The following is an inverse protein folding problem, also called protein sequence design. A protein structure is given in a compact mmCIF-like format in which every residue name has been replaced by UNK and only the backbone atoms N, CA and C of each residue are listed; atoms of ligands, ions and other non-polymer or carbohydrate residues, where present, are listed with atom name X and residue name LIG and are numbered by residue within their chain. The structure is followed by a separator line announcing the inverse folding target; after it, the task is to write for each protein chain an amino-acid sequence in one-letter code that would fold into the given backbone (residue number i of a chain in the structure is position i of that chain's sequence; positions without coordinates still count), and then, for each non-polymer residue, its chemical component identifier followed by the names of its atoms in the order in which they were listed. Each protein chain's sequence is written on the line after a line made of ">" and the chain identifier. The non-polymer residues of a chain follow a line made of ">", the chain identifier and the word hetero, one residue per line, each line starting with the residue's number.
data_IF_183158095406
#
_entry.id   IF_183158095406
#
_cell.length_a   1.000
_cell.length_b   1.000
_cell.length_c   1.000
_cell.angle_alpha   90.00
_cell.angle_beta   90.00
_cell.angle_gamma   90.00
#
_symmetry.space_group_name_H-M   'P 1'
#
loop_
_entity.id
_entity.type
_entity.pdbx_description
1 polymer ?
#
# COMPACT_ATOMS: atom_id res chain seq x y z
N UNK A 1 45.21 43.00 43.76
CA UNK A 1 43.95 42.76 42.36
C UNK A 1 44.50 41.92 42.01
N UNK A 2 43.55 40.45 42.68
CA UNK A 2 43.86 39.07 41.96
C UNK A 2 43.01 38.92 40.77
N UNK A 3 43.42 38.54 39.60
CA UNK A 3 43.33 37.94 38.43
C UNK A 3 43.17 36.55 38.35
N UNK A 4 41.23 36.26 38.02
CA UNK A 4 40.23 35.26 37.87
C UNK A 4 40.67 34.99 36.93
N UNK A 5 41.26 33.89 36.63
CA UNK A 5 41.31 32.94 35.29
C UNK A 5 40.54 31.68 35.49
N UNK A 6 39.37 32.17 34.11
CA UNK A 6 38.19 30.90 33.86
C UNK A 6 38.46 30.08 33.34
N UNK A 7 38.80 29.12 33.76
CA UNK A 7 38.70 27.49 33.03
C UNK A 7 37.50 27.16 32.19
N UNK A 8 37.54 27.25 31.08
CA UNK A 8 36.20 26.41 30.12
C UNK A 8 36.46 25.42 30.17
N UNK A 9 35.17 24.60 30.63
CA UNK A 9 35.21 22.91 30.53
C UNK A 9 34.73 22.83 29.29
N UNK A 10 35.47 22.17 28.38
CA UNK A 10 34.63 21.57 27.11
C UNK A 10 34.38 20.48 27.44
N UNK A 11 32.87 20.58 27.52
CA UNK A 11 32.28 18.58 27.68
C UNK A 11 31.93 18.42 26.06
N UNK A 12 32.83 17.70 25.74
CA UNK A 12 32.81 16.67 24.57
C UNK A 12 31.37 16.13 24.94
N UNK A 13 30.17 16.03 24.03
CA UNK A 13 29.32 15.24 24.35
C UNK A 13 29.54 14.34 23.19
N UNK A 14 29.90 13.35 23.94
CA UNK A 14 30.02 11.60 23.10
C UNK A 14 28.30 11.10 22.85
N UNK A 15 28.11 11.44 21.78
CA UNK A 15 26.62 11.09 21.15
C UNK A 15 26.78 9.48 20.83
N UNK A 16 26.37 8.92 22.35
CA UNK A 16 26.19 7.22 22.45
C UNK A 16 25.39 6.76 21.19
N UNK A 17 26.04 6.25 20.33
CA UNK A 17 25.16 5.53 19.66
C UNK A 17 24.27 4.31 20.47
N UNK A 18 23.38 3.96 20.61
CA UNK A 18 22.50 2.91 21.42
C UNK A 18 22.77 1.45 20.88
N UNK A 19 22.89 0.61 21.48
CA UNK A 19 23.38 -0.93 20.38
C UNK A 19 21.88 -1.15 20.29
N UNK A 20 22.09 -1.05 18.67
CA UNK A 20 20.95 -1.70 18.34
C UNK A 20 20.45 -3.13 18.83
N UNK A 21 19.73 -3.73 19.47
CA UNK A 21 19.45 -4.39 19.63
C UNK A 21 19.37 -6.04 18.38
N UNK A 22 20.24 -6.37 18.72
CA UNK A 22 20.94 -7.06 17.37
C UNK A 22 20.20 -8.91 17.42
N UNK A 23 19.49 -8.74 19.08
CA UNK A 23 18.81 -10.13 19.23
C UNK A 23 17.76 -10.68 18.59
N UNK A 24 17.55 -9.45 17.52
CA UNK A 24 15.86 -10.11 17.01
C UNK A 24 15.93 -9.69 15.62
N UNK A 25 17.05 -9.94 14.83
CA UNK A 25 17.30 -9.58 13.15
C UNK A 25 16.54 -10.93 12.30
N UNK A 26 16.23 -10.96 11.72
CA UNK A 26 15.78 -11.89 10.55
C UNK A 26 16.62 -11.08 8.60
N UNK A 27 16.96 -12.72 8.15
CA UNK A 27 17.73 -12.23 6.63
C UNK A 27 16.50 -13.20 6.06
N UNK A 28 15.76 -12.96 4.92
CA UNK A 28 15.09 -13.60 4.29
C UNK A 28 16.35 -13.43 2.98
N UNK A 29 16.31 -14.52 2.37
CA UNK A 29 17.61 -14.66 1.46
C UNK A 29 16.94 -15.82 0.54
N UNK A 30 17.62 -15.22 -1.11
CA UNK A 30 17.51 -15.78 -2.43
C UNK A 30 16.02 -15.91 -2.82
N UNK A 31 14.91 -14.93 -2.19
CA UNK A 31 13.67 -14.86 -2.56
C UNK A 31 13.79 -14.51 -4.06
N UNK A 32 12.90 -14.23 -4.96
CA UNK A 32 12.38 -13.33 -5.90
C UNK A 32 12.03 -11.81 -5.01
N UNK A 33 11.60 -10.65 -5.05
CA UNK A 33 11.62 -9.54 -4.52
C UNK A 33 10.43 -9.14 -5.62
N UNK A 34 9.15 -8.62 -4.98
CA UNK A 34 8.38 -8.41 -5.79
C UNK A 34 7.86 -6.77 -4.87
N UNK A 35 8.63 -5.96 -4.87
CA UNK A 35 8.80 -4.65 -3.67
C UNK A 35 7.55 -4.14 -3.61
N UNK A 36 6.46 -3.74 -4.54
CA UNK A 36 5.23 -3.51 -4.52
C UNK A 36 5.58 -1.92 -4.77
N UNK A 37 6.30 -1.32 -5.51
CA UNK A 37 6.41 -0.51 -6.19
C UNK A 37 6.20 -0.52 -7.72
N UNK A 38 6.03 -1.72 -8.50
CA UNK A 38 5.71 -1.25 -9.90
C UNK A 38 7.19 -1.62 -10.61
N UNK A 39 8.11 -1.90 -10.01
CA UNK A 39 9.32 -1.84 -11.11
C UNK A 39 9.58 -3.74 -11.37
N UNK A 40 10.47 -4.34 -12.02
CA UNK A 40 10.75 -5.32 -12.31
C UNK A 40 11.32 -6.13 -11.12
N UNK A 41 10.71 -7.87 -11.06
CA UNK A 41 10.97 -8.47 -9.92
C UNK A 41 12.53 -8.55 -10.11
N UNK A 42 13.11 -8.54 -8.50
CA UNK A 42 14.70 -8.60 -7.91
C UNK A 42 14.66 -10.02 -7.91
N UNK A 43 15.78 -11.11 -8.97
CA UNK A 43 15.87 -12.22 -8.87
C UNK A 43 17.33 -12.24 -7.21
N UNK A 44 17.01 -13.64 -6.52
CA UNK A 44 18.26 -13.72 -5.55
C UNK A 44 18.53 -12.27 -4.75
N UNK A 45 17.10 -12.19 -4.26
CA UNK A 45 17.68 -10.89 -3.24
C UNK A 45 17.54 -11.18 -1.87
N UNK A 46 17.96 -10.41 -1.26
CA UNK A 46 18.17 -10.29 0.66
C UNK A 46 17.24 -9.43 1.12
N UNK A 47 16.12 -9.31 2.22
CA UNK A 47 15.97 -8.94 3.21
C UNK A 47 15.84 -8.70 4.74
N UNK A 48 16.69 -7.84 5.29
CA UNK A 48 16.92 -8.12 6.69
C UNK A 48 15.80 -7.12 6.85
N UNK A 49 15.66 -7.62 8.64
CA UNK A 49 14.74 -7.20 9.32
C UNK A 49 15.17 -7.13 10.54
N UNK A 50 14.93 -5.66 11.57
CA UNK A 50 15.35 -6.06 13.00
C UNK A 50 14.12 -5.38 13.52
N UNK A 51 13.54 -5.98 14.98
CA UNK A 51 12.90 -5.68 15.33
C UNK A 51 11.78 -6.04 14.28
N UNK A 52 10.59 -4.63 14.45
CA UNK A 52 9.44 -4.49 13.43
C UNK A 52 9.81 -3.86 12.05
N UNK A 53 10.90 -3.35 12.04
CA UNK A 53 11.43 -2.93 10.79
C UNK A 53 12.19 -3.54 9.66
N UNK A 54 11.78 -3.10 8.52
CA UNK A 54 13.05 -3.50 7.64
C UNK A 54 14.55 -2.81 7.70
N UNK A 55 15.33 -3.36 7.91
CA UNK A 55 16.67 -2.52 7.64
C UNK A 55 17.01 -2.51 6.72
N UNK A 56 17.21 -3.55 5.84
CA UNK A 56 17.48 -3.48 4.16
C UNK A 56 16.98 -4.31 3.47
N UNK A 57 16.67 -4.01 1.99
CA UNK A 57 16.43 -5.20 1.39
C UNK A 57 16.95 -4.67 -0.29
N UNK A 58 17.24 -5.61 -0.99
CA UNK A 58 18.07 -5.50 -1.94
C UNK A 58 18.38 -6.53 -2.73
N UNK A 59 19.70 -7.02 -4.10
CA UNK A 59 20.32 -7.86 -4.66
C UNK A 59 20.73 -8.46 -3.38
N UNK A 60 21.29 -9.81 -3.74
CA UNK A 60 22.30 -10.17 -2.75
C UNK A 60 24.02 -9.90 -2.36
N UNK A 61 24.18 -9.09 -3.66
CA UNK A 61 25.20 -8.62 -3.95
C UNK A 61 25.79 -7.29 -3.31
N UNK A 62 24.58 -6.74 -2.64
CA UNK A 62 24.64 -5.31 -2.04
C UNK A 62 23.74 -5.42 -0.68
N UNK A 63 23.49 -6.28 -0.06
CA UNK A 63 22.78 -6.44 0.92
C UNK A 63 23.67 -7.32 2.21
N UNK A 64 24.14 -6.75 3.23
CA UNK A 64 25.10 -7.72 4.04
C UNK A 64 24.38 -8.15 5.02
N UNK A 65 24.17 -9.66 4.79
CA UNK A 65 23.68 -10.44 6.50
C UNK A 65 24.26 -10.11 7.48
N UNK A 66 24.02 -9.78 8.77
CA UNK A 66 24.44 -9.78 9.87
C UNK A 66 24.61 -11.11 10.78
N UNK A 67 26.07 -11.26 10.96
CA UNK A 67 25.53 -12.88 11.56
C UNK A 67 25.08 -13.46 12.62
N UNK A 68 24.64 -12.65 13.37
CA UNK A 68 23.20 -13.15 14.19
C UNK A 68 22.10 -13.17 13.83
N UNK A 69 21.49 -12.73 12.76
CA UNK A 69 20.56 -12.90 11.80
C UNK A 69 20.25 -14.22 11.88
N UNK A 70 18.57 -14.55 12.00
CA UNK A 70 18.07 -16.13 11.62
C UNK A 70 17.97 -15.68 10.44
N UNK A 71 18.60 -16.48 10.05
CA UNK A 71 18.25 -16.95 7.98
C UNK A 71 16.94 -17.70 7.73
N UNK A 72 16.34 -17.34 6.74
CA UNK A 72 15.39 -17.83 6.40
C UNK A 72 15.79 -17.96 4.84
N UNK A 73 15.66 -19.43 4.21
CA UNK A 73 15.89 -19.81 3.14
C UNK A 73 14.01 -19.29 2.12
N UNK A 74 14.68 -18.38 1.63
CA UNK A 74 13.43 -17.68 0.62
C UNK A 74 14.03 -18.84 -1.48
N UNK A 75 14.67 -19.23 -1.41
CA UNK A 75 15.49 -19.90 -3.04
C UNK A 75 14.01 -20.23 -3.04
N UNK A 76 13.63 -20.22 -4.52
CA UNK A 76 12.27 -20.55 -5.43
C UNK A 76 11.04 -20.05 -4.88
N UNK A 77 11.20 -19.43 -4.14
CA UNK A 77 9.80 -18.23 -3.40
C UNK A 77 10.00 -16.80 -3.81
N UNK A 78 8.75 -16.07 -3.74
CA UNK A 78 8.84 -14.93 -4.04
C UNK A 78 7.95 -14.07 -2.63
N UNK A 79 8.82 -13.24 -2.74
CA UNK A 79 8.50 -11.90 -1.33
C UNK A 79 7.93 -11.11 -2.01
N UNK A 80 6.54 -10.36 -1.21
CA UNK A 80 5.57 -9.95 -1.40
C UNK A 80 5.26 -8.79 -0.01
N UNK A 81 5.12 -7.46 -0.61
CA UNK A 81 4.38 -6.87 1.06
C UNK A 81 3.09 -7.49 1.20
N UNK A 82 2.82 -7.18 2.22
CA UNK A 82 1.41 -7.48 2.60
C UNK A 82 0.11 -7.02 2.01
N UNK A 83 -0.42 -7.77 2.08
CA UNK A 83 -1.87 -7.20 1.33
C UNK A 83 -2.46 -6.08 2.23
N UNK A 84 -3.19 -5.10 1.50
CA UNK A 84 -3.78 -3.91 2.21
C UNK A 84 -5.00 -3.50 1.58
N UNK A 85 -6.12 -3.72 2.18
CA UNK A 85 -7.45 -3.98 2.14
C UNK A 85 -8.12 -2.42 2.30
N UNK A 86 -8.07 -1.57 1.33
CA UNK A 86 -8.41 -0.09 2.37
C UNK A 86 -9.95 0.00 2.69
N UNK A 87 -11.10 -0.80 2.27
CA UNK A 87 -12.16 -1.08 2.52
C UNK A 87 -12.65 -2.57 3.08
N UNK A 88 -12.43 -3.68 4.09
CA UNK A 88 -12.60 -4.37 4.41
C UNK A 88 -13.82 -4.50 4.84
N UNK A 89 -14.39 -4.01 5.04
CA UNK A 89 -15.99 -3.62 5.55
C UNK A 89 -16.11 -2.09 6.45
N UNK A 90 -17.35 -2.00 6.11
CA UNK A 90 -18.04 -0.53 7.41
C UNK A 90 -17.36 -0.42 8.54
N UNK A 91 -17.53 -1.35 8.74
CA UNK A 91 -17.27 -1.74 10.63
C UNK A 91 -15.89 -1.50 10.89
N UNK A 92 -15.26 -2.17 9.93
CA UNK A 92 -13.60 -1.93 9.63
C UNK A 92 -12.84 -0.59 9.71
N UNK A 93 -13.39 -0.55 8.76
CA UNK A 93 -13.23 0.70 8.17
C UNK A 93 -12.96 1.77 9.34
N UNK A 94 -14.70 2.43 9.92
CA UNK A 94 -14.63 3.39 10.90
C UNK A 94 -13.40 3.17 12.40
N UNK A 95 -12.88 1.90 13.00
CA UNK A 95 -11.70 1.79 13.79
C UNK A 95 -10.74 2.44 12.99
N UNK A 96 -10.16 1.98 12.22
CA UNK A 96 -8.75 2.36 11.59
C UNK A 96 -8.62 3.70 10.38
N UNK A 97 -9.77 4.98 10.78
CA UNK A 97 -9.87 5.73 9.50
C UNK A 97 -9.08 7.60 10.21
N UNK A 98 -8.45 7.86 9.87
CA UNK A 98 -8.45 9.65 9.33
C UNK A 98 -9.09 9.86 7.96
N UNK A 99 -10.38 8.54 7.91
CA UNK A 99 -10.66 8.92 6.81
C UNK A 99 -12.53 9.16 7.18
N UNK A 100 -13.19 10.41 6.40
CA UNK A 100 -14.54 10.56 6.43
C UNK A 100 -15.06 9.61 4.84
N UNK A 101 -15.74 8.65 5.02
CA UNK A 101 -16.60 8.17 4.10
C UNK A 101 -17.71 8.88 3.83
N UNK A 102 -18.22 9.41 2.82
CA UNK A 102 -19.36 10.05 2.25
C UNK A 102 -20.07 9.35 0.91
N UNK A 103 -21.29 9.22 1.31
CA UNK A 103 -22.42 8.42 -0.03
C UNK A 103 -22.49 10.03 -1.21
N UNK A 104 -22.38 10.78 -0.61
CA UNK A 104 -22.88 12.17 -1.20
C UNK A 104 -22.24 13.20 -0.47
N UNK A 105 -22.44 14.50 -1.40
CA UNK A 105 -21.65 15.55 -1.17
C UNK A 105 -21.71 16.49 0.22
N UNK A 106 -21.50 16.54 0.88
CA UNK A 106 -21.84 17.26 2.35
C UNK A 106 -21.03 18.52 2.51
N UNK A 107 -21.27 19.57 2.21
CA UNK A 107 -20.42 20.82 2.35
C UNK A 107 -19.97 20.82 3.84
N UNK A 108 -20.52 20.41 4.83
CA UNK A 108 -20.28 20.53 6.89
C UNK A 108 -19.43 19.89 6.80
N UNK A 109 -19.52 18.33 6.43
CA UNK A 109 -18.44 17.69 6.01
C UNK A 109 -16.91 17.43 5.59
N UNK A 110 -17.09 18.17 4.49
CA UNK A 110 -15.81 18.41 3.82
C UNK A 110 -14.92 19.74 4.67
N UNK A 111 -15.88 20.51 5.38
CA UNK A 111 -15.19 21.58 6.21
C UNK A 111 -14.36 20.80 7.31
N UNK A 112 -15.57 20.25 8.30
CA UNK A 112 -15.09 19.25 9.30
C UNK A 112 -13.75 18.54 9.23
N UNK A 113 -13.87 17.77 8.10
CA UNK A 113 -12.83 16.79 7.75
C UNK A 113 -11.35 17.63 7.13
N UNK A 114 -11.82 18.62 6.39
CA UNK A 114 -10.25 19.91 6.73
C UNK A 114 -10.03 20.28 7.71
N UNK A 115 -10.67 20.82 8.25
CA UNK A 115 -10.30 21.28 9.74
C UNK A 115 -9.78 20.70 10.75
N UNK A 116 -10.11 19.32 10.64
CA UNK A 116 -9.56 18.26 11.59
C UNK A 116 -8.22 17.51 10.78
N UNK A 117 -7.79 18.01 9.58
CA UNK A 117 -6.79 17.36 8.71
C UNK A 117 -7.00 15.89 8.15
N UNK A 118 -8.51 15.54 8.17
CA UNK A 118 -8.94 13.65 7.80
C UNK A 118 -9.02 14.17 6.26
N UNK A 119 -8.94 12.68 5.53
CA UNK A 119 -8.98 12.73 3.94
C UNK A 119 -10.79 12.29 3.75
N UNK A 120 -11.33 12.60 3.15
CA UNK A 120 -12.27 12.64 2.34
C UNK A 120 -12.73 11.76 1.74
N UNK A 121 -13.44 10.04 1.67
CA UNK A 121 -13.12 8.69 0.35
C UNK A 121 -15.06 9.33 0.60
N UNK A 122 -15.08 9.34 -1.22
CA UNK A 122 -16.43 8.50 -1.87
C UNK A 122 -16.51 7.29 -1.74
N UNK A 123 -18.22 7.24 -1.38
CA UNK A 123 -18.80 5.94 -2.19
C UNK A 123 -19.66 6.49 -3.21
N UNK A 124 -19.09 5.56 -4.23
CA UNK A 124 -19.63 6.15 -5.68
C UNK A 124 -19.91 4.93 -6.60
N UNK A 125 -20.63 5.66 -7.29
CA UNK A 125 -21.66 4.74 -8.54
C UNK A 125 -21.95 5.59 -9.90
N UNK A 126 -22.15 6.56 -9.48
CA UNK A 126 -22.49 7.52 -10.61
C UNK A 126 -21.15 8.15 -11.52
N UNK A 127 -20.80 8.81 -12.90
CA UNK A 127 -19.70 9.61 -12.98
C UNK A 127 -19.78 11.26 -12.41
N UNK A 128 -21.84 11.67 -12.23
CA UNK A 128 -21.98 12.45 -11.60
C UNK A 128 -21.82 12.42 -10.15
N UNK A 129 -22.04 11.49 -9.15
CA UNK A 129 -21.90 11.72 -8.19
C UNK A 129 -19.92 11.84 -8.00
N UNK A 130 -18.76 11.10 -8.70
CA UNK A 130 -17.49 11.51 -8.88
C UNK A 130 -16.91 12.45 -8.93
N UNK A 131 -17.82 13.42 -9.77
CA UNK A 131 -17.29 14.99 -10.46
C UNK A 131 -17.62 16.01 -8.90
N UNK A 132 -18.94 15.73 -8.43
CA UNK A 132 -19.04 16.34 -7.45
C UNK A 132 -18.11 16.29 -6.23
N UNK A 133 -17.86 15.06 -5.75
CA UNK A 133 -17.18 14.35 -4.85
C UNK A 133 -15.83 15.05 -5.17
N UNK A 134 -15.17 15.03 -6.41
CA UNK A 134 -14.15 15.83 -7.08
C UNK A 134 -13.65 17.17 -6.71
N UNK A 135 -14.89 17.81 -6.92
CA UNK A 135 -15.30 19.40 -6.57
C UNK A 135 -15.11 19.92 -5.35
N UNK A 136 -15.42 19.12 -4.22
CA UNK A 136 -15.49 18.89 -2.82
C UNK A 136 -13.88 18.56 -2.10
N UNK A 137 -13.20 17.67 -2.90
CA UNK A 137 -12.27 17.34 -2.33
C UNK A 137 -12.05 16.44 -1.89
N UNK A 138 -12.72 15.69 -2.40
CA UNK A 138 -12.29 13.66 -1.97
C UNK A 138 -11.01 13.42 -2.52
N UNK A 139 -10.26 12.54 -1.40
CA UNK A 139 -9.08 11.99 -1.81
C UNK A 139 -9.32 10.94 -2.61
N UNK A 140 -10.20 9.85 -2.75
CA UNK A 140 -10.33 8.80 -3.12
C UNK A 140 -11.72 7.79 -3.12
N UNK A 141 -11.62 7.09 -3.72
CA UNK A 141 -13.46 6.35 -3.79
C UNK A 141 -13.07 5.48 -4.06
N UNK A 142 -14.11 4.53 -3.31
CA UNK A 142 -15.00 3.44 -3.29
C UNK A 142 -15.91 2.80 -4.19
N UNK A 143 -15.85 1.52 -5.09
CA UNK A 143 -17.23 1.50 -6.25
C UNK A 143 -16.58 1.82 -6.96
N UNK A 144 -17.11 1.81 -8.36
CA UNK A 144 -17.48 1.76 -9.57
C UNK A 144 -18.17 2.82 -10.05
N UNK A 145 -18.04 3.89 -11.47
CA UNK A 145 -18.75 4.60 -11.85
C UNK A 145 -19.48 3.37 -12.76
N UNK A 146 -20.63 2.92 -12.90
CA UNK A 146 -21.17 2.50 -13.76
C UNK A 146 -22.77 2.73 -14.06
N UNK A 147 -23.05 3.53 -14.58
CA UNK A 147 -23.99 4.55 -15.15
C UNK A 147 -24.15 4.64 -16.55
N UNK A 148 -22.60 4.41 -16.86
CA UNK A 148 -21.84 4.67 -18.45
C UNK A 148 -20.58 4.14 -18.54
N UNK A 149 -20.47 3.59 -19.93
CA UNK A 149 -19.18 3.26 -20.46
C UNK A 149 -18.29 4.19 -20.44
N UNK A 150 -19.06 5.23 -21.30
CA UNK A 150 -18.17 6.55 -21.93
C UNK A 150 -18.07 7.41 -20.37
N UNK A 151 -16.80 7.34 -19.99
CA UNK A 151 -15.81 8.01 -19.15
C UNK A 151 -15.65 9.51 -19.56
N UNK A 152 -16.06 10.41 -18.99
CA UNK A 152 -15.75 12.29 -19.68
C UNK A 152 -14.19 12.24 -19.66
N UNK A 153 -13.49 12.40 -20.56
CA UNK A 153 -11.87 12.94 -20.53
C UNK A 153 -11.57 13.67 -19.46
N UNK A 154 -12.51 15.25 -19.69
CA UNK A 154 -11.66 15.98 -18.37
C UNK A 154 -11.78 15.57 -16.71
N UNK A 155 -12.88 14.59 -16.31
CA UNK A 155 -13.04 13.96 -15.64
C UNK A 155 -11.51 13.02 -15.51
N UNK A 156 -11.47 12.34 -16.07
CA UNK A 156 -10.06 11.43 -15.84
C UNK A 156 -8.90 11.91 -16.17
N UNK A 157 -8.82 12.85 -16.75
CA UNK A 157 -7.53 13.99 -16.61
C UNK A 157 -7.67 14.36 -15.47
N UNK A 158 -8.70 15.05 -14.62
CA UNK A 158 -8.45 15.53 -13.06
C UNK A 158 -7.98 14.46 -11.63
N UNK A 159 -8.59 13.23 -11.93
CA UNK A 159 -8.56 12.39 -11.40
C UNK A 159 -6.79 11.66 -11.25
N UNK A 160 -6.40 11.68 -12.49
CA UNK A 160 -4.96 11.05 -12.59
C UNK A 160 -4.19 12.70 -12.22
N UNK A 161 -4.62 13.44 -12.40
CA UNK A 161 -3.53 14.62 -12.13
C UNK A 161 -3.51 15.06 -10.71
N UNK A 162 -4.71 14.72 -9.81
CA UNK A 162 -4.81 15.15 -8.45
C UNK A 162 -4.03 13.95 -7.69
N UNK A 163 -3.93 12.75 -8.66
CA UNK A 163 -3.80 11.39 -8.22
C UNK A 163 -4.33 11.07 -7.14
N UNK A 164 -5.78 10.62 -7.32
CA UNK A 164 -6.95 10.56 -6.76
C UNK A 164 -7.35 8.58 -7.14
N UNK A 165 -7.10 8.39 -5.79
CA UNK A 165 -6.97 6.59 -5.63
C UNK A 165 -8.57 6.12 -6.29
N UNK A 166 -8.50 5.38 -6.64
CA UNK A 166 -9.79 4.41 -7.10
C UNK A 166 -9.74 3.19 -6.48
N UNK A 167 -10.59 2.77 -5.57
CA UNK A 167 -10.85 1.32 -5.42
C UNK A 167 -12.43 0.48 -5.97
N UNK A 168 -11.98 -0.23 -6.68
CA UNK A 168 -13.39 -0.54 -7.39
C UNK A 168 -14.38 -1.23 -6.76
N UNK A 169 -13.72 -2.44 -5.80
CA UNK A 169 -14.72 -3.30 -5.33
C UNK A 169 -15.32 -4.43 -6.28
N UNK A 170 -15.09 -4.39 -7.36
CA UNK A 170 -15.55 -5.45 -8.33
C UNK A 170 -16.08 -6.64 -7.88
N UNK A 171 -15.52 -6.95 -6.32
CA UNK A 171 -16.52 -8.33 -5.82
C UNK A 171 -17.97 -7.93 -5.39
N UNK A 172 -18.39 -6.74 -5.51
CA UNK A 172 -19.73 -6.36 -4.79
C UNK A 172 -20.67 -5.76 -5.98
N UNK A 173 -19.82 -5.66 -7.18
CA UNK A 173 -21.02 -4.42 -8.78
C UNK A 173 -21.97 -5.47 -8.71
N UNK A 174 -22.33 -7.09 -8.45
CA UNK A 174 -23.13 -7.47 -9.15
C UNK A 174 -23.51 -7.87 -10.75
N UNK A 175 -24.67 -6.96 -10.86
CA UNK A 175 -25.24 -7.05 -12.36
C UNK A 175 -24.54 -5.83 -13.13
N UNK A 176 -23.74 -5.17 -12.62
CA UNK A 176 -23.23 -3.96 -13.41
C UNK A 176 -21.19 -4.45 -13.15
N UNK A 177 -21.11 -5.69 -12.74
CA UNK A 177 -19.61 -6.04 -12.72
C UNK A 177 -18.97 -5.70 -14.20
N UNK A 178 -19.88 -6.04 -15.00
CA UNK A 178 -18.83 -5.95 -16.57
C UNK A 178 -18.70 -4.66 -17.16
N UNK A 179 -19.41 -3.60 -16.57
CA UNK A 179 -19.15 -1.95 -17.20
C UNK A 179 -18.16 -1.74 -15.58
N UNK A 180 -18.04 -2.11 -14.40
CA UNK A 180 -17.00 -1.47 -13.62
C UNK A 180 -15.60 -2.00 -13.73
N UNK A 181 -15.75 -3.16 -14.48
CA UNK A 181 -14.47 -3.85 -14.96
C UNK A 181 -14.13 -2.84 -16.34
N UNK A 182 -15.13 -3.05 -17.48
CA UNK A 182 -14.30 -2.10 -18.24
C UNK A 182 -14.04 -0.27 -17.78
N UNK A 183 -14.84 0.47 -16.87
CA UNK A 183 -14.16 1.37 -16.31
C UNK A 183 -12.77 1.34 -15.62
N UNK A 184 -13.05 0.06 -14.83
CA UNK A 184 -11.83 0.19 -13.81
C UNK A 184 -10.38 0.20 -15.11
N UNK A 185 -10.50 -1.14 -16.35
CA UNK A 185 -9.75 -0.86 -17.12
C UNK A 185 -8.86 0.52 -18.17
N UNK A 186 -10.54 1.04 -18.08
CA UNK A 186 -9.76 2.51 -18.33
C UNK A 186 -9.34 4.09 -17.70
N UNK A 187 -9.42 3.89 -16.19
CA UNK A 187 -8.60 4.25 -15.52
C UNK A 187 -7.44 3.96 -14.96
N UNK A 188 -7.48 2.95 -15.47
CA UNK A 188 -6.62 2.19 -14.87
C UNK A 188 -4.94 2.57 -16.22
N UNK A 189 -5.69 2.19 -17.44
CA UNK A 189 -4.78 3.17 -18.74
C UNK A 189 -4.67 4.28 -18.69
N UNK A 190 -5.63 4.93 -18.36
CA UNK A 190 -5.35 6.42 -18.18
C UNK A 190 -4.10 7.35 -16.84
N UNK A 191 -3.96 6.15 -16.02
CA UNK A 191 -3.38 6.75 -15.35
C UNK A 191 -3.26 6.78 -14.02
N UNK A 192 -5.08 6.52 -13.64
CA UNK A 192 -5.50 6.62 -12.26
C UNK A 192 -5.25 5.90 -11.84
N UNK A 193 -4.42 6.36 -10.05
CA UNK A 193 -4.22 5.10 -9.67
C UNK A 193 -5.45 4.44 -8.71
N UNK A 194 -5.03 2.88 -8.96
CA UNK A 194 -6.30 1.90 -8.24
C UNK A 194 -5.80 1.20 -7.22
N UNK A 195 -5.91 1.27 -6.37
CA UNK A 195 -6.54 0.95 -5.17
C UNK A 195 -7.22 -0.83 -4.41
N UNK A 196 -7.32 -1.65 -3.54
CA UNK A 196 -7.95 -2.61 -3.36
C UNK A 196 -9.42 -2.64 -2.35
N UNK A 197 -10.45 -2.88 -2.52
CA UNK A 197 -11.56 -2.60 -1.06
C UNK A 197 -12.14 -3.77 -1.56
N UNK A 198 -12.21 -4.76 -0.52
CA UNK A 198 -13.03 -5.71 -0.81
C UNK A 198 -14.77 -5.59 -0.72
N UNK A 199 -15.05 -4.53 0.37
CA UNK A 199 -16.27 -4.45 0.78
C UNK A 199 -17.40 -5.24 1.18
N UNK A 200 -16.80 -6.08 2.32
CA UNK A 200 -17.36 -7.07 2.92
C UNK A 200 -17.27 -8.42 1.92
N UNK A 201 -16.46 -8.51 0.85
CA UNK A 201 -16.60 -9.44 -0.32
C UNK A 201 -15.21 -10.06 0.08
N UNK A 202 -14.72 -11.33 -0.78
CA UNK A 202 -13.53 -11.89 -0.84
C UNK A 202 -12.48 -11.01 -1.38
N UNK A 203 -11.07 -10.57 -0.80
CA UNK A 203 -10.28 -9.68 -1.24
C UNK A 203 -9.75 -10.26 -2.23
N UNK A 204 -9.45 -11.67 -2.64
CA UNK A 204 -8.50 -12.38 -2.90
C UNK A 204 -9.12 -12.55 -4.37
N UNK A 205 -11.07 -12.65 -4.23
CA UNK A 205 -11.75 -12.64 -5.36
C UNK A 205 -11.73 -11.07 -5.91
N UNK A 206 -11.23 -10.05 -5.28
CA UNK A 206 -11.55 -8.61 -6.18
C UNK A 206 -10.08 -8.36 -6.64
N UNK A 207 -8.74 -8.92 -6.14
CA UNK A 207 -7.51 -8.89 -6.97
C UNK A 207 -7.58 -10.21 -8.54
N UNK A 208 -8.42 -10.87 -8.20
CA UNK A 208 -8.70 -11.71 -9.25
C UNK A 208 -9.28 -11.18 -10.35
N UNK A 209 -10.30 -10.21 -10.03
CA UNK A 209 -11.69 -9.20 -11.31
C UNK A 209 -10.75 -8.13 -11.49
N UNK A 210 -9.76 -7.59 -10.95
CA UNK A 210 -8.69 -6.59 -11.32
C UNK A 210 -8.09 -7.17 -12.36
N UNK A 211 -7.34 -8.52 -12.11
CA UNK A 211 -6.51 -9.43 -13.67
C UNK A 211 -7.87 -9.24 -14.89
N UNK A 212 -8.93 -10.06 -14.51
CA UNK A 212 -10.11 -9.89 -15.25
C UNK A 212 -10.39 -8.74 -16.03
N UNK A 213 -10.48 -7.45 -15.46
CA UNK A 213 -10.50 -6.15 -15.56
C UNK A 213 -9.57 -5.63 -17.08
N UNK A 214 -7.96 -6.86 -16.54
CA UNK A 214 -7.08 -6.14 -17.15
C UNK A 214 -5.91 -5.36 -16.77
N UNK A 215 -6.35 -5.15 -15.85
CA UNK A 215 -4.98 -5.23 -15.34
C UNK A 215 -4.04 -6.06 -14.78
N UNK A 216 -2.15 -6.12 -15.01
CA UNK A 216 -1.62 -6.81 -15.26
C UNK A 216 -1.34 -7.20 -13.34
N UNK A 217 -1.21 -8.13 -13.39
CA UNK A 217 -0.79 -9.33 -12.09
C UNK A 217 0.39 -8.56 -11.13
N UNK A 218 1.32 -7.77 -11.85
CA UNK A 218 2.00 -6.71 -11.29
C UNK A 218 1.55 -5.72 -10.81
N UNK A 219 1.04 -5.32 -11.37
CA UNK A 219 0.53 -3.73 -11.31
C UNK A 219 -0.88 -3.79 -10.07
N UNK A 220 -1.77 -5.36 -10.25
CA UNK A 220 -2.58 -5.60 -8.79
C UNK A 220 -1.88 -6.10 -7.76
N UNK A 221 -0.53 -6.03 -7.67
CA UNK A 221 0.03 -6.28 -6.60
C UNK A 221 0.46 -4.34 -5.96
N UNK A 222 0.72 -4.01 -6.68
CA UNK A 222 0.96 -2.34 -6.46
C UNK A 222 -0.45 -1.97 -5.79
N UNK A 223 -1.60 -2.13 -6.55
CA UNK A 223 -3.44 -1.79 -6.35
C UNK A 223 -2.79 -2.45 -4.59
N UNK A 224 -3.03 -3.68 -4.32
CA UNK A 224 -3.09 -3.96 -3.23
C UNK A 224 -2.21 -3.85 -1.92
N UNK A 225 -0.57 -3.02 -2.58
CA UNK A 225 -0.05 -2.45 -1.54
C UNK A 225 0.26 -1.40 -1.72
N UNK A 226 1.39 -0.48 -2.29
CA UNK A 226 1.63 0.69 -2.39
C UNK A 226 0.76 1.84 -2.35
N UNK A 227 -0.52 1.82 -3.44
CA UNK A 227 -1.48 2.21 -3.83
C UNK A 227 -2.94 2.28 -2.87
N UNK A 228 -2.68 1.15 -1.82
CA UNK A 228 -3.71 1.39 -1.01
C UNK A 228 -2.89 1.80 0.41
N UNK A 229 -1.68 1.72 0.68
CA UNK A 229 -0.76 2.24 2.00
C UNK A 229 -1.53 3.87 1.53
N UNK A 230 -0.95 4.23 0.33
CA UNK A 230 -1.30 5.15 0.04
C UNK A 230 -2.70 6.33 0.30
N UNK A 231 -3.60 5.75 -0.20
CA UNK A 231 -5.45 5.62 0.39
C UNK A 231 -5.44 5.80 1.60
N UNK A 232 -4.84 4.95 2.31
CA UNK A 232 -5.12 5.42 4.01
C UNK A 232 -3.76 6.09 4.57
N UNK A 233 -2.88 6.88 3.88
CA UNK A 233 -1.92 8.03 4.34
C UNK A 233 -1.60 7.46 5.49
N UNK A 234 -0.69 5.83 4.69
CA UNK A 234 0.04 5.21 5.61
C UNK A 234 1.54 4.68 4.79
N UNK A 235 1.82 4.92 3.65
CA UNK A 235 2.87 5.37 2.58
C UNK A 235 4.40 5.25 3.37
N UNK A 236 4.83 5.62 4.26
CA UNK A 236 5.76 6.07 5.25
C UNK A 236 6.04 4.95 6.10
N UNK A 237 4.85 3.76 5.94
CA UNK A 237 4.81 2.96 7.14
C UNK A 237 4.73 1.87 6.46
N UNK A 238 3.56 1.07 5.30
CA UNK A 238 3.74 0.32 4.88
C UNK A 238 3.64 0.21 3.37
N UNK A 239 3.19 -0.20 3.03
CA UNK A 239 2.85 -1.50 1.40
C UNK A 239 3.99 -1.54 0.47
N UNK A 240 5.57 -1.08 0.53
CA UNK A 240 6.64 -1.71 -0.12
C UNK A 240 7.66 -2.18 1.35
N UNK A 241 8.42 -2.83 0.56
CA UNK A 241 9.79 -3.54 1.03
C UNK A 241 10.84 -2.86 0.96
N UNK A 242 11.09 -2.07 1.70
CA UNK A 242 11.89 -1.20 1.69
C UNK A 242 12.73 -0.57 3.26
N UNK A 243 13.89 -0.61 3.25
CA UNK A 243 14.32 0.22 4.93
C UNK A 243 13.56 1.36 5.62
N UNK A 244 12.97 0.87 6.41
CA UNK A 244 12.62 1.82 7.52
C UNK A 244 10.90 1.70 7.51
N UNK A 245 10.51 0.89 6.68
CA UNK A 245 9.00 0.40 6.71
C UNK A 245 9.10 -0.90 8.00
N UNK A 246 7.81 -0.56 8.06
CA UNK A 246 7.39 -2.01 9.02
C UNK A 246 7.52 -3.27 8.41
N UNK A 247 8.00 -4.30 8.96
CA UNK A 247 8.24 -5.53 8.21
C UNK A 247 7.25 -6.51 8.47
N UNK A 248 5.76 -6.54 7.52
CA UNK A 248 4.68 -6.79 6.82
C UNK A 248 4.93 -7.67 5.21
N UNK A 249 4.83 -8.71 5.71
CA UNK A 249 5.42 -9.48 4.15
C UNK A 249 4.91 -11.13 4.21
N UNK A 250 4.42 -11.16 3.12
CA UNK A 250 4.42 -12.57 2.55
C UNK A 250 5.39 -13.40 1.87
N UNK A 251 5.70 -14.27 2.39
CA UNK A 251 6.45 -15.28 1.62
C UNK A 251 5.85 -16.27 0.80
N UNK A 252 5.80 -16.68 -0.74
CA UNK A 252 4.60 -17.14 -1.37
C UNK A 252 5.75 -18.53 -1.45
N UNK A 253 4.98 -19.46 -2.50
CA UNK A 253 5.37 -20.85 -2.71
C UNK A 253 5.62 -20.57 -4.45
N UNK A 254 5.11 -19.73 -5.25
CA UNK A 254 4.45 -19.59 -6.42
C UNK A 254 4.65 -18.25 -6.77
N UNK A 255 4.63 -17.69 -8.19
CA UNK A 255 4.87 -16.53 -8.51
C UNK A 255 3.78 -16.10 -9.05
N UNK A 256 3.39 -15.05 -8.03
CA UNK A 256 2.14 -14.23 -8.06
C UNK A 256 1.92 -13.61 -9.54
N UNK A 257 3.12 -12.99 -10.40
CA UNK A 257 3.16 -12.19 -11.81
C UNK A 257 2.89 -13.20 -13.01
N UNK A 258 2.58 -14.13 -12.59
CA UNK A 258 2.18 -15.32 -13.57
C UNK A 258 0.70 -15.39 -13.37
N UNK A 259 0.23 -15.58 -11.99
CA UNK A 259 -0.87 -16.03 -11.96
C UNK A 259 -1.49 -15.18 -10.45
N UNK A 260 -2.18 -13.91 -10.23
CA UNK A 260 -2.47 -13.34 -9.18
C UNK A 260 -3.19 -14.69 -7.87
N UNK A 261 -4.00 -15.69 -8.44
CA UNK A 261 -4.24 -16.53 -7.32
C UNK A 261 -2.96 -17.26 -6.54
N UNK A 262 -2.13 -17.08 -7.08
CA UNK A 262 -0.76 -17.50 -6.25
C UNK A 262 -0.63 -16.92 -4.92
N UNK A 263 -1.01 -15.38 -4.52
CA UNK A 263 -0.80 -14.94 -3.22
C UNK A 263 -1.84 -15.48 -2.55
N UNK A 264 -2.41 -16.65 -3.03
CA UNK A 264 -3.12 -17.56 -1.81
C UNK A 264 -2.23 -18.59 -1.11
N UNK A 265 -0.64 -19.11 -2.27
CA UNK A 265 0.13 -19.81 -1.82
C UNK A 265 1.14 -19.32 -0.89
N UNK A 266 0.67 -19.24 0.59
CA UNK A 266 1.41 -18.40 1.36
C UNK A 266 2.20 -19.35 2.11
N UNK A 267 3.83 -19.50 1.65
CA UNK A 267 4.61 -20.14 2.56
C UNK A 267 5.21 -19.88 3.91
N UNK A 268 5.17 -18.51 4.12
CA UNK A 268 5.36 -17.63 5.24
C UNK A 268 4.68 -16.66 5.49
N UNK A 269 4.29 -15.90 6.52
CA UNK A 269 3.89 -14.69 6.48
C UNK A 269 4.49 -14.00 7.73
N UNK A 270 5.36 -13.07 7.47
CA UNK A 270 6.01 -11.94 8.88
C UNK A 270 4.82 -10.49 8.86
N UNK A 271 4.46 -10.73 10.21
CA UNK A 271 4.02 -9.51 10.88
C UNK A 271 4.72 -8.36 11.90
N UNK A 272 5.00 -7.64 11.59
CA UNK A 272 5.49 -6.54 12.37
C UNK A 272 7.05 -7.56 13.15
N UNK A 273 8.10 -7.80 11.56
CA UNK A 273 8.65 -8.43 11.85
C UNK A 273 8.85 -9.94 12.66
N UNK A 274 7.44 -10.24 13.02
CA UNK A 274 7.37 -11.77 13.84
C UNK A 274 6.50 -12.73 12.99
N UNK A 275 6.99 -14.18 12.90
CA UNK A 275 6.96 -15.40 11.91
C UNK A 275 5.28 -16.25 12.02
#
# INVERSE_FOLDING_TARGET
>A
MPRYAALLLLSLSMCACAPTDESHMKAIIGAVLIDGRGGPPLSDSIVVTATDRIREAGARSTVLIPAEADKIDGSGKFLVPSLIDVYPSAQAARQRSRTVHLSKVDPAAFEAARDAGTQIVGHVSTQADVRALVDGGAAGFIGMITDTEDLDSDLVSRLRNLRIVFAPALVTQGSTLEIAKHNTRRLFAAGVPIAVASNGGDLNRELELLVEAGIPPLDVIVAATSNSAAALGQSSEVGTIEGGKRADMLLLSANPGEDIRNLRKVALRMSNGVL
#
